data_IF_172963786358
#
_entry.id   IF_172963786358
#
_cell.length_a   1.000
_cell.length_b   1.000
_cell.length_c   1.000
_cell.angle_alpha   90.00
_cell.angle_beta   90.00
_cell.angle_gamma   90.00
#
_symmetry.space_group_name_H-M   'P 1'
#
loop_
_entity.id
_entity.type
_entity.pdbx_description
1 polymer ?
#
# COMPACT_ATOMS: atom_id res chain seq x y z
N UNK A 1 11.93 22.65 8.37
CA UNK A 1 12.04 21.28 8.24
C UNK A 1 10.56 21.03 8.51
N UNK A 2 9.54 20.93 7.79
CA UNK A 2 8.00 20.44 8.03
C UNK A 2 8.19 19.44 8.56
N UNK A 3 7.84 19.15 10.23
CA UNK A 3 7.10 17.97 11.09
C UNK A 3 6.04 17.42 9.54
N UNK A 4 6.23 16.41 9.63
CA UNK A 4 5.27 15.15 8.79
C UNK A 4 4.43 15.21 10.08
N UNK A 5 2.88 14.99 9.67
CA UNK A 5 2.18 14.51 10.21
C UNK A 5 1.69 13.09 10.23
N UNK A 6 0.47 12.61 11.20
CA UNK A 6 -0.43 11.52 11.87
C UNK A 6 -0.94 10.98 10.74
N UNK A 7 -1.27 10.30 10.01
CA UNK A 7 -2.46 9.58 8.99
C UNK A 7 -2.71 8.79 9.61
N UNK A 8 -3.80 8.67 10.65
CA UNK A 8 -4.45 7.12 11.44
C UNK A 8 -5.83 7.55 11.08
N UNK A 9 -6.16 6.16 10.80
CA UNK A 9 -8.07 5.51 9.87
C UNK A 9 -7.86 4.47 11.09
N UNK A 10 -9.16 3.89 11.64
CA UNK A 10 -9.33 2.95 12.38
C UNK A 10 -10.76 2.61 11.89
N UNK A 11 -11.02 1.45 11.34
CA UNK A 11 -12.46 1.02 11.29
C UNK A 11 -12.92 -0.24 11.76
N UNK A 12 -14.36 -0.02 11.87
CA UNK A 12 -15.02 -0.87 12.85
C UNK A 12 -16.45 -1.17 11.84
N UNK A 13 -16.41 -2.81 11.53
CA UNK A 13 -17.85 -2.71 10.70
C UNK A 13 -17.40 -4.70 10.45
N UNK A 14 -18.34 -5.00 9.86
CA UNK A 14 -18.84 -6.28 9.10
C UNK A 14 -18.06 -6.35 7.89
N UNK A 15 -17.79 -7.34 7.54
CA UNK A 15 -17.30 -7.73 5.30
C UNK A 15 -18.56 -7.67 4.68
N UNK A 16 -18.90 -7.25 3.79
CA UNK A 16 -20.06 -7.16 3.13
C UNK A 16 -20.14 -8.31 1.98
N UNK A 17 -18.70 -9.30 2.21
CA UNK A 17 -18.63 -10.55 1.22
C UNK A 17 -16.73 -11.00 1.90
N UNK A 18 -17.30 -12.37 1.55
CA UNK A 18 -16.21 -13.23 1.27
C UNK A 18 -14.91 -12.52 0.95
N UNK A 19 -13.88 -12.15 1.99
CA UNK A 19 -12.48 -11.60 1.18
C UNK A 19 -11.83 -12.66 0.28
N UNK A 20 -11.15 -12.43 -0.94
CA UNK A 20 -10.44 -12.75 -2.05
C UNK A 20 -9.50 -13.44 -1.63
N UNK A 21 -8.74 -14.61 -1.51
CA UNK A 21 -6.87 -14.68 -1.62
C UNK A 21 -6.22 -14.92 -2.46
N UNK A 22 -5.42 -13.62 -2.47
CA UNK A 22 -4.30 -13.99 -3.72
C UNK A 22 -2.94 -14.08 -3.14
N UNK A 23 -2.39 -14.67 -3.38
CA UNK A 23 -0.84 -15.25 -3.22
C UNK A 23 -0.28 -14.31 -4.44
N UNK A 24 0.42 -13.36 -4.00
CA UNK A 24 1.49 -12.45 -4.97
C UNK A 24 2.69 -12.86 -4.64
N UNK A 25 3.61 -13.48 -5.95
CA UNK A 25 5.11 -13.83 -5.37
C UNK A 25 5.33 -12.74 -5.08
N UNK A 26 6.44 -13.07 -3.71
CA UNK A 26 7.45 -12.60 -2.90
C UNK A 26 7.94 -11.22 -3.77
N UNK A 27 7.79 -9.70 -3.65
CA UNK A 27 7.72 -8.54 -4.24
C UNK A 27 8.86 -8.32 -5.47
N UNK A 28 8.49 -8.79 -6.12
CA UNK A 28 9.00 -8.06 -7.60
C UNK A 28 9.47 -6.71 -6.72
N UNK A 29 10.96 -6.28 -6.57
CA UNK A 29 11.08 -4.89 -5.97
C UNK A 29 10.77 -3.82 -7.20
N UNK A 30 9.36 -3.27 -6.38
CA UNK A 30 8.96 -1.79 -7.10
C UNK A 30 10.04 -1.04 -8.13
N UNK A 31 10.23 -1.62 -9.00
CA UNK A 31 10.82 -1.37 -10.45
C UNK A 31 10.66 -0.45 -10.74
N UNK A 32 10.21 0.86 -10.53
CA UNK A 32 10.86 2.00 -10.79
C UNK A 32 11.63 2.36 -10.25
N UNK A 33 12.90 1.61 -11.27
CA UNK A 33 14.34 2.62 -11.59
C UNK A 33 14.11 4.12 -11.62
N UNK A 34 13.88 5.00 -10.68
CA UNK A 34 14.56 6.40 -11.01
C UNK A 34 15.15 6.70 -12.33
N UNK A 35 14.83 6.18 -13.45
CA UNK A 35 14.77 6.41 -14.94
C UNK A 35 15.01 8.39 -14.82
N UNK A 36 16.11 8.38 -14.17
CA UNK A 36 16.77 9.72 -14.74
C UNK A 36 16.37 9.78 -16.32
N UNK A 37 15.25 10.41 -16.76
CA UNK A 37 14.60 11.27 -18.05
C UNK A 37 13.75 11.86 -18.20
N UNK A 38 14.50 13.32 -17.27
CA UNK A 38 14.38 14.37 -18.44
C UNK A 38 15.02 15.26 -17.25
#
# INVERSE_FOLDING_TARGET
MAARGVNKVILVGHLGQDPEVRYMPNGGRSGQSDAGHV
#
